data_IF_922787468938
#
_entry.id   IF_922787468938
#
_cell.length_a   1.000
_cell.length_b   1.000
_cell.length_c   1.000
_cell.angle_alpha   90.00
_cell.angle_beta   90.00
_cell.angle_gamma   90.00
#
_symmetry.space_group_name_H-M   'P 1'
#
loop_
_entity.id
_entity.type
_entity.pdbx_description
1 polymer ?
#
# COMPACT_ATOMS: atom_id res chain seq x y z
N UNK A 1 -75.30 -42.15 23.09
CA UNK A 1 -75.34 -40.90 22.36
C UNK A 1 -74.15 -39.88 22.42
N UNK A 2 -73.77 -40.03 21.88
CA UNK A 2 -72.04 -39.65 22.28
C UNK A 2 -72.06 -38.23 22.65
N UNK A 3 -71.17 -37.79 23.50
CA UNK A 3 -70.51 -36.55 24.15
C UNK A 3 -69.22 -36.54 23.38
N UNK A 4 -68.93 -35.52 22.16
CA UNK A 4 -67.56 -35.12 22.00
C UNK A 4 -66.78 -34.82 22.50
N UNK A 5 -65.61 -34.86 23.57
CA UNK A 5 -65.25 -33.73 24.31
C UNK A 5 -63.62 -33.58 22.83
N UNK A 6 -63.39 -32.20 22.51
CA UNK A 6 -62.63 -31.87 21.68
C UNK A 6 -61.28 -30.99 22.63
N UNK A 7 -60.21 -31.94 22.46
CA UNK A 7 -58.85 -31.45 23.01
C UNK A 7 -58.30 -30.88 21.90
N UNK A 8 -57.84 -29.21 22.06
CA UNK A 8 -56.96 -28.31 21.91
C UNK A 8 -55.71 -28.76 22.62
N UNK A 9 -54.50 -29.16 21.46
CA UNK A 9 -53.44 -29.21 21.78
C UNK A 9 -52.55 -27.83 21.72
N UNK A 10 -51.84 -27.40 22.44
CA UNK A 10 -51.57 -26.02 22.06
C UNK A 10 -49.65 -26.57 21.28
N UNK A 11 -50.04 -25.74 20.08
CA UNK A 11 -49.14 -25.70 19.41
C UNK A 11 -47.66 -25.12 20.02
N UNK A 12 -46.45 -25.72 20.93
CA UNK A 12 -45.58 -24.65 21.15
C UNK A 12 -44.74 -24.48 20.08
N UNK A 13 -44.61 -22.76 19.40
CA UNK A 13 -43.50 -22.74 18.02
C UNK A 13 -42.35 -22.34 19.33
N UNK A 14 -41.41 -23.17 18.63
CA UNK A 14 -39.93 -23.20 18.65
C UNK A 14 -39.50 -21.68 18.23
N UNK A 15 -38.81 -20.73 18.46
CA UNK A 15 -38.31 -19.17 18.06
C UNK A 15 -37.29 -19.67 18.04
N UNK A 16 -36.57 -20.09 17.27
CA UNK A 16 -34.59 -20.01 16.81
C UNK A 16 -34.30 -18.89 17.25
N UNK A 17 -34.00 -18.28 18.64
CA UNK A 17 -33.03 -16.94 18.91
C UNK A 17 -32.03 -17.12 18.25
N UNK A 18 -31.44 -16.84 17.00
CA UNK A 18 -30.21 -16.90 15.81
C UNK A 18 -29.60 -15.82 17.25
N UNK A 19 -28.88 -16.14 18.53
CA UNK A 19 -27.81 -15.07 19.06
C UNK A 19 -27.04 -15.13 17.92
N UNK A 20 -26.74 -13.82 17.12
CA UNK A 20 -25.51 -13.65 16.50
C UNK A 20 -24.29 -13.37 17.56
N UNK A 21 -23.84 -14.04 18.44
CA UNK A 21 -22.13 -14.00 19.59
C UNK A 21 -21.55 -12.57 18.13
N UNK A 22 -21.64 -11.49 19.04
CA UNK A 22 -20.22 -10.61 18.65
C UNK A 22 -18.62 -11.57 18.53
N UNK A 23 -18.65 -11.61 17.53
CA UNK A 23 -16.84 -12.34 17.85
C UNK A 23 -16.32 -11.51 17.55
N UNK A 24 -15.69 -11.09 19.17
CA UNK A 24 -15.12 -9.82 19.46
C UNK A 24 -13.32 -10.69 18.95
N UNK A 25 -13.45 -10.65 17.53
CA UNK A 25 -11.79 -10.76 16.47
C UNK A 25 -10.59 -10.18 17.43
N UNK A 26 -9.90 -10.52 17.73
CA UNK A 26 -8.52 -10.02 18.29
C UNK A 26 -7.93 -8.76 17.11
N UNK A 27 -8.10 -8.90 15.88
CA UNK A 27 -7.97 -8.50 15.08
C UNK A 27 -8.18 -7.21 14.60
N UNK A 28 -9.83 -6.32 15.55
CA UNK A 28 -10.32 -5.70 15.66
C UNK A 28 -10.01 -4.75 16.98
N UNK A 29 -9.38 -5.26 17.59
CA UNK A 29 -8.58 -4.79 18.97
C UNK A 29 -6.95 -3.61 18.18
N UNK A 30 -6.88 -3.69 17.25
CA UNK A 30 -5.57 -3.38 16.65
C UNK A 30 -5.84 -1.94 16.16
N UNK A 31 -4.89 -0.74 16.52
CA UNK A 31 -5.04 0.66 15.46
C UNK A 31 -3.74 0.57 15.44
N UNK A 32 -3.54 0.55 13.89
CA UNK A 32 -2.19 1.07 13.42
C UNK A 32 -2.46 2.20 13.29
N UNK A 33 -2.66 3.54 14.02
CA UNK A 33 -2.28 4.52 13.67
C UNK A 33 -1.66 4.57 15.09
N UNK A 34 -1.72 3.69 16.39
CA UNK A 34 -0.39 3.84 17.75
C UNK A 34 0.80 3.81 17.31
N UNK A 35 1.13 4.31 17.70
CA UNK A 35 2.87 4.74 17.18
C UNK A 35 3.27 5.62 16.21
N UNK A 36 2.25 6.49 15.31
CA UNK A 36 2.48 7.19 13.82
C UNK A 36 2.19 8.44 14.28
N UNK A 37 2.50 8.74 16.23
CA UNK A 37 2.96 10.08 16.48
C UNK A 37 4.10 10.46 16.91
N UNK A 38 4.76 11.77 17.19
CA UNK A 38 6.00 11.92 17.46
C UNK A 38 6.90 10.85 17.42
N UNK A 39 7.52 10.04 18.74
CA UNK A 39 8.68 9.04 18.33
C UNK A 39 8.37 7.32 18.25
N UNK A 40 7.01 7.44 17.77
CA UNK A 40 6.92 5.83 17.42
C UNK A 40 7.26 5.28 16.02
N UNK A 41 7.48 6.24 15.05
CA UNK A 41 8.29 6.06 13.83
C UNK A 41 7.56 4.51 13.75
N UNK A 42 6.38 4.57 13.47
CA UNK A 42 5.32 3.46 12.79
C UNK A 42 4.79 4.19 11.97
N UNK A 43 4.12 3.15 10.68
CA UNK A 43 3.65 3.49 9.63
C UNK A 43 1.84 3.07 9.48
N UNK A 44 0.40 3.68 9.24
CA UNK A 44 -0.41 2.97 8.95
C UNK A 44 -1.07 2.42 8.01
N UNK A 45 -0.32 1.91 7.11
CA UNK A 45 -0.17 1.31 6.22
C UNK A 45 -0.21 -0.26 6.11
N UNK A 46 -0.65 -1.02 4.80
CA UNK A 46 -1.27 -1.96 4.91
C UNK A 46 0.12 -3.03 4.75
N UNK A 47 0.12 -3.78 5.68
CA UNK A 47 1.13 -5.08 5.65
C UNK A 47 0.40 -6.28 6.41
N UNK A 48 1.31 -7.56 5.79
CA UNK A 48 1.09 -8.54 6.38
C UNK A 48 2.05 -8.94 7.45
N UNK A 49 1.92 -10.41 8.31
CA UNK A 49 3.08 -10.47 9.19
C UNK A 49 4.37 -10.91 8.29
N UNK A 50 5.59 -9.41 8.73
CA UNK A 50 6.73 -10.26 8.37
C UNK A 50 6.89 -10.14 6.62
N UNK A 51 5.91 -9.45 6.20
CA UNK A 51 5.93 -9.20 4.50
C UNK A 51 6.93 -8.24 3.68
N UNK A 52 7.43 -8.13 2.62
CA UNK A 52 8.15 -7.82 1.87
C UNK A 52 7.83 -6.69 1.88
N UNK A 53 6.47 -6.49 1.32
CA UNK A 53 6.26 -5.21 0.88
C UNK A 53 5.14 -4.85 1.97
N UNK A 54 5.33 -3.20 2.43
CA UNK A 54 4.54 -2.31 3.55
C UNK A 54 4.17 -1.15 2.42
N UNK A 55 3.00 -1.43 1.94
CA UNK A 55 2.23 -0.12 1.44
C UNK A 55 1.41 0.94 2.61
N UNK A 56 2.10 2.11 2.43
CA UNK A 56 1.81 2.93 3.23
C UNK A 56 1.47 4.78 2.20
N UNK A 57 0.81 5.21 2.84
CA UNK A 57 0.82 6.64 3.08
C UNK A 57 2.23 7.46 3.34
N UNK A 58 2.74 8.58 2.40
CA UNK A 58 4.04 9.33 3.12
C UNK A 58 4.07 10.60 3.10
N UNK A 59 3.78 11.28 4.39
CA UNK A 59 3.41 12.59 4.69
C UNK A 59 4.56 13.55 4.99
N UNK A 60 5.83 12.91 4.48
CA UNK A 60 7.14 13.88 4.18
C UNK A 60 8.67 12.46 4.31
N UNK A 61 9.33 13.31 3.73
CA UNK A 61 10.87 12.14 3.54
C UNK A 61 11.67 12.60 4.20
N UNK A 62 11.99 14.19 4.98
CA UNK A 62 13.17 14.40 5.81
C UNK A 62 12.65 14.44 6.89
N UNK A 63 14.36 14.13 7.52
CA UNK A 63 14.16 13.77 9.11
C UNK A 63 14.08 12.91 9.77
N UNK A 64 14.63 12.39 11.27
CA UNK A 64 14.44 12.04 12.31
C UNK A 64 12.68 11.80 12.00
N UNK A 65 11.85 12.65 12.15
CA UNK A 65 10.44 12.42 12.38
C UNK A 65 10.09 11.64 11.47
N UNK A 66 10.30 11.27 10.42
CA UNK A 66 9.93 11.33 8.86
C UNK A 66 10.49 9.55 8.58
N UNK A 67 10.63 8.82 9.96
CA UNK A 67 11.17 7.53 9.74
C UNK A 67 10.66 6.27 8.96
N UNK A 68 9.55 6.68 8.96
CA UNK A 68 8.60 5.73 8.67
C UNK A 68 7.59 6.17 7.22
N UNK A 69 8.09 7.50 6.98
CA UNK A 69 7.31 7.92 6.26
C UNK A 69 5.90 9.04 6.14
N UNK A 70 5.62 8.47 7.14
CA UNK A 70 3.63 9.46 8.13
C UNK A 70 4.05 9.52 9.41
N UNK A 71 3.43 10.85 9.33
CA UNK A 71 3.27 11.33 10.97
C UNK A 71 1.75 11.81 10.98
N UNK A 72 1.16 11.57 12.13
CA UNK A 72 -0.22 11.63 12.34
C UNK A 72 -0.58 12.51 12.61
N UNK A 73 0.04 13.85 13.01
CA UNK A 73 -0.52 15.57 12.40
C UNK A 73 0.09 16.23 11.40
N UNK A 74 0.37 15.62 10.49
CA UNK A 74 0.17 15.80 8.78
C UNK A 74 -1.52 15.89 8.76
N UNK A 75 -1.41 17.06 7.66
CA UNK A 75 -2.27 17.25 6.70
C UNK A 75 -2.61 17.16 5.43
N UNK A 76 -1.82 16.67 4.84
CA UNK A 76 -1.48 16.75 3.25
C UNK A 76 -0.32 14.88 2.86
N UNK A 77 -0.73 14.41 2.06
CA UNK A 77 -0.28 13.05 1.72
C UNK A 77 0.83 13.09 0.33
N UNK A 78 1.54 12.93 0.16
CA UNK A 78 2.41 12.75 -0.85
C UNK A 78 2.21 11.76 -1.59
N UNK A 79 2.11 10.35 -1.81
CA UNK A 79 1.97 9.34 -2.15
C UNK A 79 1.83 8.32 -1.33
N UNK A 80 1.32 6.87 -1.89
CA UNK A 80 1.87 6.01 -1.18
C UNK A 80 2.83 4.75 -1.99
N UNK A 81 3.55 4.47 -1.18
CA UNK A 81 4.93 4.30 -1.75
C UNK A 81 5.09 2.52 -0.97
N UNK A 82 5.79 1.78 -1.27
CA UNK A 82 5.81 0.21 -0.94
C UNK A 82 6.79 -0.49 0.06
N UNK A 83 7.59 0.24 0.36
CA UNK A 83 8.69 0.14 1.53
C UNK A 83 8.83 1.01 2.27
N UNK A 84 8.69 0.25 3.74
CA UNK A 84 8.80 1.19 5.13
C UNK A 84 8.84 0.53 6.37
N UNK A 85 9.87 1.54 7.18
CA UNK A 85 10.27 0.02 7.96
C UNK A 85 9.76 0.93 9.96
N UNK A 86 9.32 -0.08 10.37
CA UNK A 86 8.36 0.36 11.71
C UNK A 86 9.69 0.71 12.47
N UNK A 87 9.36 1.79 13.37
CA UNK A 87 10.05 2.22 14.65
C UNK A 87 11.40 2.04 14.93
N UNK A 88 11.98 2.22 13.31
CA UNK A 88 13.11 2.91 13.03
C UNK A 88 13.62 3.93 13.03
N UNK A 89 15.05 4.58 13.73
CA UNK A 89 15.29 5.87 13.91
C UNK A 89 16.36 6.53 12.46
N UNK A 90 15.92 6.14 11.52
CA UNK A 90 16.66 6.67 10.00
C UNK A 90 15.41 6.31 9.32
N UNK A 91 16.38 7.42 8.38
CA UNK A 91 15.17 7.72 6.81
C UNK A 91 15.67 6.77 5.98
N UNK A 92 15.04 5.62 5.42
CA UNK A 92 14.90 5.30 4.53
C UNK A 92 13.87 3.89 3.48
N UNK A 93 13.97 3.43 2.53
CA UNK A 93 12.65 3.21 2.23
C UNK A 93 12.14 4.33 1.31
N UNK A 94 10.49 3.89 1.20
CA UNK A 94 9.27 4.99 0.18
C UNK A 94 9.93 4.44 -0.98
N UNK A 95 9.62 3.28 -1.53
CA UNK A 95 10.29 3.16 -2.98
C UNK A 95 8.57 3.05 -3.80
N UNK A 96 8.87 3.31 -4.76
CA UNK A 96 7.84 3.08 -5.66
C UNK A 96 6.32 4.32 -5.26
N UNK A 97 7.04 4.93 -5.44
CA UNK A 97 5.41 6.18 -4.97
C UNK A 97 4.28 6.46 -6.40
N UNK A 98 3.00 5.41 -5.81
CA UNK A 98 2.07 5.71 -6.50
C UNK A 98 1.47 6.95 -6.10
N UNK A 99 0.48 7.91 -6.77
CA UNK A 99 -0.26 9.05 -6.68
C UNK A 99 -1.86 9.24 -7.33
N UNK A 100 -2.45 8.79 -6.73
CA UNK A 100 -3.47 9.23 -7.79
C UNK A 100 -4.02 10.38 -8.05
N UNK A 101 -4.19 11.26 -8.95
CA UNK A 101 -5.12 12.00 -9.04
C UNK A 101 -6.01 12.99 -9.86
N UNK A 102 -6.64 13.77 -10.30
CA UNK A 102 -7.68 14.60 -11.10
C UNK A 102 -7.40 15.86 -11.68
N UNK A 103 -7.21 16.14 -12.81
CA UNK A 103 -7.48 17.54 -13.84
C UNK A 103 -5.98 17.59 -14.76
N UNK A 104 -6.40 18.70 -15.47
CA UNK A 104 -5.35 18.77 -16.05
C UNK A 104 -4.12 19.20 -16.53
N UNK A 105 -3.55 20.42 -15.22
CA UNK A 105 -1.89 20.12 -14.77
C UNK A 105 -1.77 18.81 -14.35
N UNK A 106 -0.66 18.37 -14.80
CA UNK A 106 0.29 17.46 -14.44
C UNK A 106 1.51 18.07 -13.78
N UNK A 107 1.63 18.01 -12.47
CA UNK A 107 2.37 17.66 -11.40
C UNK A 107 2.95 17.03 -11.28
N UNK A 108 4.59 16.68 -11.42
CA UNK A 108 5.49 15.83 -11.35
C UNK A 108 6.91 15.85 -10.12
N UNK A 109 6.16 17.02 -9.49
CA UNK A 109 6.50 17.31 -8.32
C UNK A 109 5.57 17.26 -6.90
N UNK A 110 6.13 16.56 -5.81
CA UNK A 110 4.94 16.75 -4.77
C UNK A 110 4.36 18.00 -4.13
N UNK A 111 5.42 19.24 -4.30
CA UNK A 111 5.46 20.28 -3.03
C UNK A 111 5.57 20.18 -1.76
N UNK A 112 5.05 21.15 -1.28
CA UNK A 112 5.81 21.18 0.53
C UNK A 112 4.34 21.06 0.89
N UNK A 113 5.05 20.89 2.34
CA UNK A 113 3.39 20.98 3.12
C UNK A 113 2.77 21.81 3.33
N UNK A 114 3.38 23.03 3.56
CA UNK A 114 2.77 24.73 3.63
C UNK A 114 1.99 24.87 2.21
N UNK A 115 2.66 24.56 1.41
CA UNK A 115 2.21 24.71 -0.30
C UNK A 115 1.94 23.98 -1.36
N UNK A 116 0.54 22.45 -0.76
CA UNK A 116 0.77 21.50 -1.81
C UNK A 116 0.04 21.75 -3.27
N UNK A 117 -0.69 23.38 -3.37
CA UNK A 117 -1.24 23.37 -4.81
C UNK A 117 -0.24 23.89 -5.54
N UNK A 118 1.35 23.51 -5.29
CA UNK A 118 2.50 23.72 -6.35
C UNK A 118 3.17 22.19 -6.66
N UNK A 119 2.24 20.93 -6.33
CA UNK A 119 2.73 19.90 -6.71
C UNK A 119 1.13 19.14 -6.84
N UNK A 120 2.06 17.34 -6.86
CA UNK A 120 0.39 16.07 -6.78
C UNK A 120 0.15 16.21 -5.16
N UNK A 121 0.76 16.57 -4.27
CA UNK A 121 0.43 16.38 -2.94
C UNK A 121 -1.54 16.95 -2.65
N UNK A 122 -1.60 15.84 -1.87
CA UNK A 122 -2.69 16.10 -1.59
C UNK A 122 -3.33 16.40 0.07
N UNK A 123 -4.08 17.12 0.60
CA UNK A 123 -4.95 16.96 1.46
C UNK A 123 -5.79 16.24 1.96
N UNK A 124 -5.49 15.92 3.21
CA UNK A 124 -6.52 14.91 3.79
C UNK A 124 -6.80 15.12 5.03
N UNK A 125 -7.75 14.07 5.75
CA UNK A 125 -8.13 14.50 7.30
C UNK A 125 -8.28 12.90 7.92
N UNK A 126 -8.32 12.62 9.28
CA UNK A 126 -8.53 11.30 9.81
C UNK A 126 -9.64 11.35 9.86
N UNK A 127 -11.03 12.14 9.87
CA UNK A 127 -12.13 12.02 9.61
C UNK A 127 -12.77 11.17 8.42
N UNK A 128 -11.76 11.01 7.72
CA UNK A 128 -12.05 10.15 6.19
C UNK A 128 -10.62 9.49 5.96
N UNK A 129 -10.26 9.00 7.15
CA UNK A 129 -8.96 8.10 6.99
C UNK A 129 -9.01 6.59 8.09
N UNK A 130 -8.96 5.68 7.70
CA UNK A 130 -9.05 4.26 8.44
C UNK A 130 -8.29 3.25 8.15
N UNK A 131 -7.60 2.65 9.33
CA UNK A 131 -6.50 1.54 8.70
C UNK A 131 -7.06 0.30 10.02
N UNK A 132 -6.82 -1.00 9.57
CA UNK A 132 -6.66 -1.96 10.30
C UNK A 132 -6.15 -2.82 9.49
N UNK A 133 -5.30 -4.17 10.27
CA UNK A 133 -4.41 -4.83 9.92
C UNK A 133 -4.63 -5.32 8.68
N UNK A 134 -3.80 -5.22 7.58
CA UNK A 134 -3.75 -5.65 6.40
C UNK A 134 -5.01 -4.56 4.92
N UNK A 135 -5.01 -3.55 6.21
CA UNK A 135 -5.79 -2.38 5.23
C UNK A 135 -5.44 -1.11 5.53
N UNK A 136 -5.70 0.15 4.67
CA UNK A 136 -5.63 1.12 5.01
C UNK A 136 -6.68 2.46 3.69
N UNK A 137 -7.10 3.47 4.12
CA UNK A 137 -8.61 3.50 3.00
C UNK A 137 -8.24 5.24 3.91
N UNK A 138 -7.52 6.46 2.53
CA UNK A 138 -7.99 7.50 2.93
C UNK A 138 -8.47 8.00 1.46
N UNK A 139 -9.27 9.26 2.51
CA UNK A 139 -9.89 10.43 1.06
C UNK A 139 -8.94 11.52 0.77
N UNK A 140 -8.67 11.46 -0.88
CA UNK A 140 -7.56 12.91 -1.03
C UNK A 140 -8.46 13.60 -1.48
N UNK A 141 -8.55 15.06 -0.50
CA UNK A 141 -8.84 16.20 -0.61
C UNK A 141 -9.20 16.93 -1.87
N UNK A 142 -7.82 17.04 -2.50
CA UNK A 142 -7.92 17.86 -3.61
C UNK A 142 -7.92 17.41 -4.88
N UNK A 143 -8.13 15.66 -4.70
CA UNK A 143 -8.37 15.52 -5.68
C UNK A 143 -9.10 14.08 -6.17
N UNK A 144 -10.73 14.47 -5.32
CA UNK A 144 -11.47 14.40 -4.99
C UNK A 144 -11.51 12.48 -5.42
N UNK A 145 -10.37 11.89 -4.49
CA UNK A 145 -10.39 10.27 -4.90
C UNK A 145 -10.55 9.53 -3.19
N UNK A 146 -10.85 8.55 -3.56
CA UNK A 146 -10.99 7.62 -2.39
C UNK A 146 -9.86 6.69 -2.32
N UNK A 147 -8.52 6.27 -1.89
CA UNK A 147 -7.69 5.61 -1.98
C UNK A 147 -7.93 4.60 -1.04
N UNK A 148 -7.69 3.31 -1.43
CA UNK A 148 -8.16 1.84 -0.77
C UNK A 148 -6.41 0.64 -0.88
N UNK A 149 -5.78 0.49 0.50
CA UNK A 149 -4.74 -0.20 0.25
C UNK A 149 -4.57 -1.42 0.57
N UNK A 150 -4.32 -2.45 0.00
CA UNK A 150 -4.11 -3.97 0.80
C UNK A 150 -2.68 -4.54 0.37
N UNK A 151 -2.71 -6.02 0.41
CA UNK A 151 -1.14 -6.44 0.43
C UNK A 151 -0.87 -8.27 0.47
N UNK A 152 -0.35 -8.42 -0.32
CA UNK A 152 0.00 -9.72 0.07
C UNK A 152 1.34 -10.25 0.69
N UNK A 153 2.31 -11.20 1.07
CA UNK A 153 3.43 -10.61 1.18
C UNK A 153 4.65 -9.92 0.24
N UNK A 154 4.77 -10.02 -1.38
CA UNK A 154 5.11 -9.20 -1.85
C UNK A 154 4.59 -8.45 -3.08
N UNK A 155 3.01 -8.35 -3.15
CA UNK A 155 2.02 -7.65 -3.85
C UNK A 155 1.63 -6.67 -3.19
N UNK A 156 1.21 -4.92 -3.29
CA UNK A 156 0.24 -4.27 -2.81
C UNK A 156 -0.53 -4.31 -3.69
N UNK A 157 -1.60 -4.22 -3.50
CA UNK A 157 -3.42 -3.80 -4.31
C UNK A 157 -3.37 -2.40 -3.81
N UNK A 158 -4.05 -1.63 -4.80
CA UNK A 158 -4.44 -0.88 -4.64
C UNK A 158 -6.15 -0.39 -5.69
N UNK A 159 -6.74 0.27 -4.88
CA UNK A 159 -8.15 0.97 -5.17
C UNK A 159 -8.07 1.83 -4.95
N UNK A 160 -8.55 2.74 -6.16
CA UNK A 160 -8.44 4.36 -6.58
C UNK A 160 -9.69 3.89 -6.90
N UNK A 161 -10.98 4.81 -6.01
CA UNK A 161 -12.21 5.32 -7.06
C UNK A 161 -12.23 6.84 -7.01
N UNK A 162 -12.36 6.67 -8.61
CA UNK A 162 -12.37 8.01 -9.25
C UNK A 162 -13.71 8.96 -9.00
N UNK A 163 -14.02 10.44 -9.21
CA UNK A 163 -15.03 10.60 -9.29
C UNK A 163 -14.98 11.16 -11.32
N UNK A 164 -16.04 11.42 -11.91
CA UNK A 164 -16.41 11.57 -13.16
C UNK A 164 -15.60 12.69 -14.10
N UNK A 165 -14.51 12.03 -14.63
CA UNK A 165 -13.66 13.45 -15.36
C UNK A 165 -13.06 12.39 -16.54
N UNK A 166 -12.36 13.53 -17.22
CA UNK A 166 -11.40 12.69 -18.25
C UNK A 166 -9.66 12.88 -18.26
N UNK A 167 -10.03 13.41 -17.25
CA UNK A 167 -8.58 13.72 -16.62
C UNK A 167 -7.89 12.89 -15.36
N UNK A 168 -8.56 11.60 -15.18
CA UNK A 168 -8.04 10.85 -14.20
C UNK A 168 -6.34 9.95 -14.66
N UNK A 169 -6.03 10.52 -13.83
CA UNK A 169 -4.31 10.20 -13.72
C UNK A 169 -3.76 9.40 -12.36
N UNK A 170 -2.82 8.40 -12.67
CA UNK A 170 -2.58 7.67 -11.63
C UNK A 170 -0.63 8.08 -11.88
N UNK A 171 -0.39 8.63 -11.17
CA UNK A 171 1.76 9.14 -10.80
C UNK A 171 2.27 7.79 -10.73
N UNK A 172 3.35 7.39 -11.24
CA UNK A 172 4.26 6.65 -10.11
C UNK A 172 5.56 7.38 -10.56
N UNK A 173 6.13 7.84 -9.38
CA UNK A 173 6.98 8.51 -8.79
C UNK A 173 8.50 7.60 -8.12
N UNK A 174 9.24 7.92 -9.36
CA UNK A 174 10.40 6.51 -8.52
C UNK A 174 11.54 7.63 -8.29
N UNK A 175 11.49 8.62 -8.33
CA UNK A 175 12.59 9.76 -7.51
C UNK A 175 11.70 9.77 -6.14
N UNK A 176 10.83 9.54 -5.82
CA UNK A 176 10.43 9.50 -4.05
C UNK A 176 11.39 8.91 -3.43
N UNK A 177 11.72 8.83 -2.28
CA UNK A 177 12.61 8.13 -1.23
C UNK A 177 12.35 8.91 -0.07
N UNK A 178 12.20 8.58 1.06
CA UNK A 178 12.17 8.46 2.50
C UNK A 178 13.26 8.76 2.71
N UNK A 179 14.07 10.40 3.46
CA UNK A 179 15.36 10.59 3.38
C UNK A 179 15.92 11.76 2.07
N UNK A 180 17.31 11.36 2.39
CA UNK A 180 18.09 11.93 1.18
C UNK A 180 18.50 11.22 0.26
N UNK A 181 18.24 11.39 -1.40
CA UNK A 181 18.82 10.64 -2.83
C UNK A 181 20.22 10.75 -2.04
N UNK A 182 21.54 9.64 -2.69
CA UNK A 182 22.37 9.98 -2.78
C UNK A 182 23.00 9.78 -4.17
N UNK A 183 24.52 10.37 -4.38
CA UNK A 183 24.86 10.39 -6.00
C UNK A 183 24.64 8.86 -6.43
N UNK A 184 24.54 8.28 -5.73
CA UNK A 184 24.74 6.69 -6.70
C UNK A 184 23.27 5.96 -6.62
N UNK A 185 22.52 6.86 -6.21
CA UNK A 185 20.87 6.46 -6.76
C UNK A 185 20.76 6.48 -7.65
N UNK A 186 20.21 6.23 -9.14
CA UNK A 186 19.42 5.44 -9.97
C UNK A 186 18.26 4.74 -10.00
N UNK A 187 17.62 4.92 -10.93
CA UNK A 187 16.40 4.33 -11.68
C UNK A 187 16.12 4.40 -13.05
N UNK A 188 15.35 3.45 -13.54
CA UNK A 188 15.00 2.78 -14.90
C UNK A 188 13.16 2.13 -14.85
N UNK A 189 12.52 3.17 -15.79
CA UNK A 189 11.43 2.36 -15.77
C UNK A 189 11.03 2.19 -17.13
N UNK A 190 10.17 1.39 -17.69
CA UNK A 190 9.37 1.28 -18.62
C UNK A 190 8.10 1.21 -18.81
N UNK A 191 7.29 1.40 -19.42
CA UNK A 191 5.56 0.87 -19.72
C UNK A 191 6.08 -0.10 -20.99
N UNK A 192 5.84 -1.11 -20.68
CA UNK A 192 5.69 -2.55 -21.40
C UNK A 192 4.77 -2.82 -22.64
N UNK A 193 3.41 -2.17 -22.01
CA UNK A 193 2.47 -2.33 -22.55
C UNK A 193 0.95 -1.69 -22.11
N UNK A 194 -0.23 -1.25 -22.42
CA UNK A 194 -1.02 -0.64 -22.22
C UNK A 194 -1.95 -0.74 -20.75
N UNK A 195 -0.86 -2.06 -20.11
CA UNK A 195 -1.61 -2.22 -18.44
C UNK A 195 -0.31 -2.35 -17.78
N UNK A 196 0.90 -1.93 -17.67
CA UNK A 196 1.78 -2.33 -17.08
C UNK A 196 3.31 -1.40 -17.17
N UNK A 197 3.61 -1.35 -16.02
CA UNK A 197 4.88 -0.43 -15.89
C UNK A 197 5.74 -1.23 -15.30
N UNK A 198 7.09 -1.50 -15.49
CA UNK A 198 8.06 -2.39 -15.13
C UNK A 198 9.39 -1.39 -14.65
N UNK A 199 10.12 -1.45 -13.11
CA UNK A 199 11.25 -1.14 -13.74
C UNK A 199 12.02 -1.36 -11.93
N UNK A 200 13.07 -0.47 -11.91
CA UNK A 200 14.00 -0.81 -10.69
C UNK A 200 14.88 0.27 -10.29
N UNK A 201 14.75 0.31 -9.12
CA UNK A 201 15.41 1.65 -8.32
C UNK A 201 16.43 0.71 -7.53
N UNK A 202 17.41 1.91 -7.31
CA UNK A 202 18.91 1.64 -6.54
C UNK A 202 18.94 2.80 -5.40
N UNK A 203 18.92 2.15 -4.53
CA UNK A 203 18.05 3.50 -3.04
C UNK A 203 18.99 2.93 -2.20
N UNK A 204 19.41 3.66 -1.53
CA UNK A 204 20.70 3.20 -0.21
C UNK A 204 21.16 1.46 0.05
N UNK A 205 20.33 0.90 0.31
CA UNK A 205 20.38 -0.70 0.89
C UNK A 205 20.59 -1.63 -0.02
N UNK A 206 19.98 -1.35 -1.35
CA UNK A 206 20.38 -2.38 -2.70
C UNK A 206 19.45 -1.67 -3.64
N UNK A 207 19.07 -2.81 -4.19
CA UNK A 207 18.41 -2.68 -5.63
C UNK A 207 16.88 -3.32 -5.50
N UNK A 208 15.99 -1.91 -5.69
CA UNK A 208 14.36 -2.76 -6.25
C UNK A 208 14.06 -2.96 -6.71
N UNK A 209 13.47 -4.16 -6.99
CA UNK A 209 12.84 -4.10 -9.01
C UNK A 209 11.26 -3.96 -8.77
N UNK A 210 10.43 -3.99 -9.89
CA UNK A 210 8.64 -3.99 -9.27
C UNK A 210 8.55 -4.20 -11.15
N UNK A 211 6.84 -4.33 -10.61
CA UNK A 211 5.73 -4.66 -11.89
C UNK A 211 4.78 -4.21 -11.10
N UNK A 212 3.91 -2.87 -11.81
CA UNK A 212 3.08 -2.74 -11.20
C UNK A 212 2.05 -2.86 -12.87
N UNK A 213 0.66 -3.58 -12.32
CA UNK A 213 -0.39 -4.07 -13.41
C UNK A 213 -1.08 -3.22 -13.06
N UNK A 214 -2.21 -2.68 -14.15
CA UNK A 214 -3.48 -1.99 -14.01
C UNK A 214 -4.35 -2.50 -14.52
N UNK A 215 -5.75 -2.71 -13.91
CA UNK A 215 -6.79 -3.43 -14.19
C UNK A 215 -7.45 -2.66 -15.81
N UNK A 216 -7.41 -1.54 -15.82
CA UNK A 216 -7.56 -0.62 -17.24
C UNK A 216 -6.55 -0.17 -18.02
N UNK A 217 -6.99 -0.28 -19.73
CA UNK A 217 -5.82 0.24 -20.93
C UNK A 217 -5.37 1.78 -20.26
N UNK A 218 -4.38 2.13 -20.46
CA UNK A 218 -4.19 3.63 -20.39
C UNK A 218 -4.55 4.39 -21.58
N UNK A 219 -5.21 5.11 -21.48
CA UNK A 219 -5.90 6.21 -22.44
C UNK A 219 -4.77 7.16 -23.13
N UNK A 220 -3.72 7.77 -22.40
CA UNK A 220 -3.28 8.01 -22.77
C UNK A 220 -1.94 7.97 -21.21
N UNK A 221 -0.21 8.18 -21.90
CA UNK A 221 0.51 7.66 -21.11
C UNK A 221 2.06 8.45 -21.17
N UNK A 222 3.00 8.44 -20.73
CA UNK A 222 4.17 9.40 -20.71
C UNK A 222 5.01 9.03 -19.40
N UNK A 223 6.62 9.79 -20.05
CA UNK A 223 7.18 9.62 -18.58
C UNK A 223 8.11 10.80 -18.14
N UNK A 224 8.52 11.02 -17.01
CA UNK A 224 8.89 12.58 -16.91
C UNK A 224 10.11 12.28 -16.54
N UNK A 225 11.06 13.20 -16.16
CA UNK A 225 12.24 13.46 -15.70
C UNK A 225 12.11 14.95 -15.11
N UNK A 226 12.10 15.14 -13.21
CA UNK A 226 12.30 16.23 -13.25
C UNK A 226 12.91 17.17 -12.80
N UNK A 227 14.64 16.49 -13.41
CA UNK A 227 15.41 17.08 -13.09
C UNK A 227 16.21 17.98 -14.08
N UNK A 228 15.66 17.32 -15.60
CA UNK A 228 15.19 17.86 -17.10
C UNK A 228 14.65 18.62 -17.61
N UNK A 229 14.52 19.70 -17.81
CA UNK A 229 13.73 20.82 -18.59
C UNK A 229 14.29 20.85 -20.09
N UNK A 230 13.84 20.11 -20.87
CA UNK A 230 13.85 20.36 -22.38
C UNK A 230 14.18 21.85 -22.51
N UNK A 231 15.41 22.21 -23.61
CA UNK A 231 16.04 23.66 -24.07
C UNK A 231 14.75 23.84 -24.68
N UNK A 232 14.58 23.23 -25.38
CA UNK A 232 13.08 24.17 -26.26
C UNK A 232 11.74 24.09 -25.68
N UNK A 233 11.07 23.39 -24.82
CA UNK A 233 9.85 23.66 -24.17
C UNK A 233 9.55 23.78 -22.58
N UNK A 234 10.76 23.93 -22.29
CA UNK A 234 11.08 23.68 -20.93
C UNK A 234 10.33 22.30 -19.83
N UNK A 235 9.95 21.71 -20.37
CA UNK A 235 9.34 20.59 -20.60
C UNK A 235 9.69 19.48 -19.62
N UNK A 236 9.39 19.50 -18.51
CA UNK A 236 10.19 17.82 -18.05
C UNK A 236 8.99 16.55 -18.11
N UNK A 237 8.32 16.54 -19.01
CA UNK A 237 7.03 15.68 -19.16
C UNK A 237 7.29 15.08 -20.49
N UNK A 238 7.48 14.06 -21.03
CA UNK A 238 7.36 13.52 -22.16
C UNK A 238 6.36 12.34 -22.56
N UNK A 239 5.22 12.90 -23.59
CA UNK A 239 3.85 12.30 -23.89
C UNK A 239 4.48 11.09 -24.76
N UNK A 240 3.70 9.85 -24.47
CA UNK A 240 4.53 8.87 -25.38
C UNK A 240 5.54 8.39 -25.32
N UNK A 241 6.66 8.90 -24.39
CA UNK A 241 7.77 7.81 -24.14
C UNK A 241 7.33 6.81 -23.27
N UNK A 242 8.12 6.19 -23.44
CA UNK A 242 7.44 4.38 -22.97
C UNK A 242 8.59 3.87 -21.80
N UNK A 243 10.02 4.82 -21.28
CA UNK A 243 10.91 4.56 -21.12
C UNK A 243 11.95 5.71 -20.67
N UNK A 244 12.34 5.48 -19.11
CA UNK A 244 13.00 6.86 -18.52
C UNK A 244 14.07 5.91 -17.75
N UNK A 245 15.56 6.70 -17.76
CA UNK A 245 16.40 6.50 -16.84
C UNK A 245 16.72 7.77 -16.37
N UNK A 246 17.86 7.42 -14.66
CA UNK A 246 17.75 8.64 -14.25
C UNK A 246 17.63 8.70 -12.56
N UNK A 247 17.76 9.96 -11.96
CA UNK A 247 17.29 10.09 -10.60
C UNK A 247 16.05 10.28 -10.11
N UNK A 248 15.46 11.30 -11.01
CA UNK A 248 13.98 12.10 -10.40
C UNK A 248 13.10 11.64 -11.64
N UNK A 249 12.80 10.58 -11.85
CA UNK A 249 12.11 9.99 -13.08
C UNK A 249 10.83 9.07 -12.17
N UNK A 250 9.57 8.94 -13.26
CA UNK A 250 8.46 9.07 -12.99
C UNK A 250 8.00 8.46 -14.46
N UNK A 251 6.52 8.20 -14.71
CA UNK A 251 5.40 7.87 -15.48
C UNK A 251 4.13 8.20 -15.00
N UNK A 252 3.53 8.55 -16.08
CA UNK A 252 1.70 9.03 -15.91
C UNK A 252 0.80 7.97 -16.52
N UNK A 253 0.15 7.90 -16.17
CA UNK A 253 -0.83 7.23 -16.76
C UNK A 253 -2.61 7.39 -17.04
N UNK A 254 -3.37 7.93 -17.80
CA UNK A 254 -4.52 9.15 -17.81
C UNK A 254 -5.56 8.15 -18.38
N UNK A 255 -6.97 8.46 -17.67
CA UNK A 255 -7.94 7.23 -17.83
C UNK A 255 -9.24 8.42 -18.22
N UNK A 256 -10.18 8.24 -18.50
CA UNK A 256 -11.66 8.99 -18.87
C UNK A 256 -12.56 8.03 -17.51
N UNK A 257 -12.90 8.24 -16.89
CA UNK A 257 -13.99 7.69 -15.28
C UNK A 257 -14.73 8.48 -15.25
N UNK A 258 -16.13 7.38 -15.05
CA UNK A 258 -17.63 7.95 -14.85
C UNK A 258 -17.39 8.09 -13.20
N UNK A 259 -18.44 8.52 -12.44
CA UNK A 259 -18.55 8.79 -11.33
C UNK A 259 -18.47 7.43 -10.20
N UNK A 260 -17.21 7.31 -9.20
CA UNK A 260 -17.24 6.21 -8.58
C UNK A 260 -16.47 4.93 -9.37
N UNK A 261 -16.24 5.15 -10.86
CA UNK A 261 -15.25 4.18 -11.47
C UNK A 261 -14.26 4.00 -10.56
N UNK A 262 -13.80 2.86 -10.33
CA UNK A 262 -12.47 1.86 -9.64
C UNK A 262 -11.57 2.09 -10.90
N UNK A 263 -10.07 2.44 -10.44
CA UNK A 263 -8.97 1.84 -11.29
C UNK A 263 -8.32 1.14 -10.03
N UNK A 264 -8.18 -0.16 -10.75
CA UNK A 264 -7.26 -1.06 -9.23
C UNK A 264 -5.54 -1.19 -9.95
N UNK A 265 -4.58 -1.72 -9.39
CA UNK A 265 -3.27 -1.16 -9.46
C UNK A 265 -2.48 -2.49 -8.81
N UNK A 266 -1.94 -3.50 -8.89
CA UNK A 266 -1.08 -4.16 -8.46
C UNK A 266 0.60 -4.28 -8.55
N UNK A 267 1.12 -3.83 -7.68
CA UNK A 267 2.41 -3.42 -7.58
C UNK A 267 3.26 -4.62 -7.17
N UNK A 268 4.30 -5.17 -7.45
CA UNK A 268 5.11 -6.66 -7.11
C UNK A 268 6.62 -5.73 -6.85
N UNK A 269 7.20 -6.32 -5.71
CA UNK A 269 8.52 -5.83 -5.64
C UNK A 269 9.03 -7.24 -5.87
N UNK A 270 10.99 -7.10 -5.87
CA UNK A 270 11.75 -8.00 -5.77
C UNK A 270 12.93 -7.24 -5.51
N UNK A 271 13.59 -7.98 -4.82
CA UNK A 271 15.39 -7.48 -4.82
C UNK A 271 16.25 -8.29 -5.98
N UNK A 272 15.72 -9.68 -6.54
CA UNK A 272 16.62 -10.45 -7.16
C UNK A 272 16.59 -10.19 -8.81
N UNK A 273 15.17 -9.36 -9.22
CA UNK A 273 15.09 -8.80 -10.52
C UNK A 273 13.41 -8.69 -11.17
N UNK A 274 13.45 -8.10 -12.30
CA UNK A 274 12.04 -7.39 -12.52
C UNK A 274 11.31 -9.10 -12.87
N UNK A 275 11.71 -10.47 -13.21
CA UNK A 275 11.39 -11.67 -13.19
C UNK A 275 10.94 -12.05 -12.28
N UNK A 276 11.65 -12.10 -10.75
CA UNK A 276 11.10 -12.16 -9.24
C UNK A 276 10.30 -11.71 -9.43
N UNK A 277 9.87 -10.26 -9.23
CA UNK A 277 8.39 -9.79 -9.66
C UNK A 277 7.51 -9.96 -10.01
N UNK A 278 7.58 -10.46 -11.72
CA UNK A 278 6.64 -10.76 -12.01
C UNK A 278 5.75 -11.81 -11.38
N UNK A 279 7.25 -13.11 -11.22
CA UNK A 279 6.22 -14.19 -10.66
C UNK A 279 5.69 -13.96 -9.34
N UNK A 280 6.34 -13.03 -8.48
CA UNK A 280 6.04 -12.89 -6.95
C UNK A 280 4.48 -12.48 -7.51
N UNK A 281 4.10 -11.11 -8.56
CA UNK A 281 2.74 -10.88 -8.93
C UNK A 281 1.68 -12.18 -9.35
N UNK A 282 2.31 -13.43 -10.48
CA UNK A 282 1.53 -14.23 -10.77
C UNK A 282 0.94 -15.04 -9.87
N UNK A 283 1.52 -15.53 -8.80
CA UNK A 283 1.57 -16.67 -8.19
C UNK A 283 0.91 -15.59 -6.77
N UNK A 284 1.10 -14.92 -6.32
CA UNK A 284 0.11 -14.30 -5.25
C UNK A 284 -0.98 -13.27 -5.52
N UNK A 285 -1.07 -12.74 -6.43
CA UNK A 285 -2.36 -11.79 -6.62
C UNK A 285 -2.53 -12.12 -8.50
N UNK A 286 -3.38 -13.21 -8.83
CA UNK A 286 -3.88 -13.35 -10.30
C UNK A 286 -4.89 -12.94 -10.60
N UNK A 287 -5.91 -12.61 -9.65
CA UNK A 287 -7.36 -11.80 -9.86
C UNK A 287 -7.93 -10.63 -9.28
N UNK A 288 -8.41 -9.68 -9.86
CA UNK A 288 -8.87 -8.38 -9.76
C UNK A 288 -9.44 -8.06 -8.54
N UNK A 289 -10.15 -8.90 -7.70
CA UNK A 289 -10.87 -9.27 -6.45
C UNK A 289 -10.35 -8.44 -5.01
N UNK A 290 -10.08 -6.98 -5.05
CA UNK A 290 -10.10 -6.52 -4.14
C UNK A 290 -10.18 -7.09 -2.64
N UNK A 291 -11.54 -7.01 -2.61
CA UNK A 291 -12.13 -7.20 -1.13
C UNK A 291 -11.63 -8.73 -0.69
N UNK A 292 -11.61 -9.25 -1.75
CA UNK A 292 -11.20 -11.35 -1.26
C UNK A 292 -9.59 -10.89 -0.64
N UNK A 293 -8.61 -9.92 -1.26
CA UNK A 293 -7.59 -10.09 -0.28
C UNK A 293 -7.27 -9.35 0.94
N UNK A 294 -8.33 -8.07 0.91
CA UNK A 294 -8.13 -7.64 2.21
C UNK A 294 -9.52 -8.72 3.06
N UNK A 295 -9.94 -9.53 2.53
CA UNK A 295 -10.44 -10.57 3.75
C UNK A 295 -9.43 -11.28 4.09
N UNK A 296 -8.70 -12.01 2.99
CA UNK A 296 -7.85 -12.96 3.19
C UNK A 296 -6.83 -12.02 4.02
N UNK A 297 -6.10 -10.98 4.42
CA UNK A 297 -5.03 -10.39 4.89
C UNK A 297 -5.92 -9.89 6.68
N UNK A 298 -7.16 -9.95 6.42
CA UNK A 298 -8.00 -9.58 7.98
C UNK A 298 -7.35 -10.99 8.49
N UNK A 299 -7.97 -12.12 7.62
CA UNK A 299 -7.70 -13.30 8.48
C UNK A 299 -6.51 -14.30 8.77
N UNK A 300 -5.02 -13.96 7.80
CA UNK A 300 -4.16 -13.91 8.26
C UNK A 300 -3.92 -13.30 9.78
N UNK A 301 -3.81 -11.87 9.62
CA UNK A 301 -3.43 -11.36 10.66
C UNK A 301 -4.48 -12.09 12.16
N UNK A 302 -5.87 -12.41 11.74
CA UNK A 302 -6.97 -12.63 13.19
C UNK A 302 -6.29 -14.21 13.33
N UNK A 303 -5.42 -15.02 12.45
CA UNK A 303 -5.01 -16.14 12.97
C UNK A 303 -3.41 -15.88 13.64
N UNK A 304 -2.25 -14.99 13.56
CA UNK A 304 -1.70 -14.84 14.11
C UNK A 304 -1.93 -14.08 16.06
N UNK A 305 -2.91 -12.93 16.00
CA UNK A 305 -2.93 -12.48 16.76
C UNK A 305 -4.05 -13.60 17.97
N UNK A 306 -4.67 -14.56 17.30
CA UNK A 306 -5.44 -15.45 17.82
C UNK A 306 -4.18 -16.66 18.38
N UNK A 307 -3.39 -16.31 18.45
CA UNK A 307 -2.03 -17.40 19.31
C UNK A 307 -2.02 -16.90 20.65
N UNK A 308 -2.32 -15.78 20.87
CA UNK A 308 -2.38 -15.31 22.39
C UNK A 308 -4.08 -14.58 22.74
N UNK A 309 -4.17 -15.39 24.05
CA UNK A 309 -5.25 -15.05 24.56
C UNK A 309 -4.97 -14.50 25.83
N UNK A 310 -5.58 -12.96 25.87
CA UNK A 310 -5.81 -11.96 26.84
C UNK A 310 -6.93 -12.30 27.99
N UNK A 311 -6.52 -12.72 28.98
CA UNK A 311 -8.15 -12.65 30.18
C UNK A 311 -8.14 -11.52 31.40
N UNK A 312 -9.32 -11.16 31.61
CA UNK A 312 -9.45 -10.06 32.44
C UNK A 312 -8.86 -8.45 32.19
N UNK A 313 -8.46 -8.31 30.87
CA UNK A 313 -7.99 -7.10 30.10
C UNK A 313 -9.27 -6.15 30.07
N UNK A 314 -9.12 -4.77 30.34
CA UNK A 314 -10.51 -4.09 29.86
C UNK A 314 -9.79 -3.99 28.28
N UNK A 315 -10.99 -3.12 27.67
CA UNK A 315 -10.87 -3.03 26.12
C UNK A 315 -9.58 -2.33 25.67
N UNK A 316 -9.20 -1.01 26.40
CA UNK A 316 -8.07 -0.40 26.10
C UNK A 316 -6.73 -1.03 26.34
N UNK A 317 -6.44 -1.90 27.34
CA UNK A 317 -5.64 -2.83 27.24
C UNK A 317 -5.51 -4.00 26.42
N UNK A 318 -6.24 -4.47 26.18
CA UNK A 318 -6.54 -5.36 24.96
C UNK A 318 -6.32 -4.28 23.56
N UNK A 319 -6.33 -3.24 23.47
CA UNK A 319 -5.94 -2.11 22.07
C UNK A 319 -4.23 -2.72 22.45
N UNK A 320 -3.99 -1.56 23.25
CA UNK A 320 -2.45 -1.81 23.42
C UNK A 320 -1.68 -3.02 23.21
N UNK A 321 -2.46 -4.09 23.47
CA UNK A 321 -1.75 -5.68 23.76
C UNK A 321 -2.04 -6.06 22.60
N UNK A 322 -2.93 -6.16 21.88
CA UNK A 322 -2.79 -6.26 20.14
C UNK A 322 -2.69 -5.71 19.43
N UNK A 323 -2.30 -4.63 19.32
CA UNK A 323 -1.37 -3.10 18.37
C UNK A 323 0.14 -3.33 19.00
N UNK A 324 0.51 -3.80 20.12
CA UNK A 324 1.85 -4.30 20.15
C UNK A 324 2.36 -5.48 19.41
N UNK A 325 1.48 -6.13 19.55
CA UNK A 325 1.48 -7.59 19.56
C UNK A 325 1.63 -7.64 17.92
N UNK A 326 0.80 -7.38 17.03
CA UNK A 326 0.86 -6.30 15.65
C UNK A 326 1.74 -6.24 15.25
N UNK A 327 2.51 -4.92 16.06
CA UNK A 327 4.01 -4.21 15.59
C UNK A 327 5.06 -5.05 15.64
N UNK A 328 5.18 -6.34 16.57
CA UNK A 328 5.60 -6.89 16.82
C UNK A 328 6.18 -7.89 15.75
N UNK A 329 5.09 -8.19 14.83
CA UNK A 329 5.43 -9.06 13.39
C UNK A 329 5.36 -7.90 12.46
N UNK A 330 5.68 -6.66 12.26
CA UNK A 330 6.01 -5.96 11.21
C UNK A 330 7.81 -5.35 11.25
N UNK A 331 8.49 -6.15 11.75
CA UNK A 331 9.99 -6.54 11.61
C UNK A 331 10.57 -7.24 11.58
N UNK A 332 11.17 -7.41 10.71
CA UNK A 332 11.95 -8.34 9.55
C UNK A 332 11.18 -8.86 8.61
N UNK A 333 11.27 -9.06 7.58
CA UNK A 333 10.83 -8.71 6.04
C UNK A 333 11.57 -10.17 5.11
N UNK A 334 10.26 -10.81 4.65
CA UNK A 334 10.76 -11.97 4.04
C UNK A 334 11.45 -11.02 2.72
N UNK A 335 12.53 -11.73 2.24
CA UNK A 335 13.86 -11.24 1.42
C UNK A 335 13.87 -12.02 0.28
N UNK A 336 12.62 -13.00 -0.13
CA UNK A 336 12.75 -13.98 -0.97
C UNK A 336 11.84 -14.16 -1.93
N UNK A 337 11.84 -14.11 -3.03
CA UNK A 337 10.83 -14.23 -4.33
C UNK A 337 10.41 -15.34 -4.11
N UNK A 338 8.54 -16.02 -4.50
CA UNK A 338 8.04 -17.06 -4.29
C UNK A 338 9.23 -18.24 -4.55
N UNK A 339 9.29 -18.15 -5.41
CA UNK A 339 10.73 -19.20 -6.20
C UNK A 339 11.52 -19.27 -5.72
N UNK A 340 11.60 -18.86 -3.94
CA UNK A 340 13.01 -18.88 -3.16
C UNK A 340 14.51 -18.34 -3.53
N UNK A 341 14.06 -17.60 -4.59
CA UNK A 341 15.50 -16.62 -4.81
C UNK A 341 15.81 -15.61 -3.92
N UNK A 342 16.76 -15.06 -3.10
CA UNK A 342 17.07 -14.45 -2.44
C UNK A 342 18.54 -13.56 -2.87
N UNK A 343 18.90 -11.95 -2.83
CA UNK A 343 19.79 -11.40 -3.15
C UNK A 343 20.58 -11.56 -1.42
N UNK A 344 21.96 -12.18 -1.51
CA UNK A 344 22.90 -12.30 -0.27
C UNK A 344 23.91 -11.52 -0.57
N UNK A 345 23.93 -11.40 0.56
CA UNK A 345 25.22 -9.99 1.64
C UNK A 345 26.39 -10.18 0.76
N UNK A 346 26.64 -10.94 -0.07
CA UNK A 346 28.00 -11.58 -0.91
C UNK A 346 27.62 -10.63 -2.74
N UNK A 347 26.51 -10.44 -2.51
CA UNK A 347 26.39 -9.21 -4.06
C UNK A 347 25.52 -10.55 -5.16
N UNK A 348 25.37 -11.45 -4.49
CA UNK A 348 24.78 -12.62 -4.96
C UNK A 348 23.38 -13.41 -5.12
N UNK A 349 22.55 -14.07 -5.80
CA UNK A 349 21.53 -14.75 -5.57
C UNK A 349 21.61 -16.18 -5.10
N UNK A 350 21.03 -16.10 -4.40
CA UNK A 350 20.83 -17.70 -3.94
C UNK A 350 19.45 -17.94 -3.60
N UNK A 351 19.45 -19.19 -3.46
CA UNK A 351 17.68 -20.06 -2.96
C UNK A 351 17.79 -20.82 -1.75
N UNK A 352 16.70 -20.35 -1.14
CA UNK A 352 16.14 -20.88 -0.11
C UNK A 352 15.54 -22.02 -0.33
N UNK A 353 15.76 -23.15 0.28
CA UNK A 353 15.58 -24.21 -0.16
C UNK A 353 14.79 -24.84 1.59
N UNK A 354 13.55 -25.05 1.62
CA UNK A 354 12.65 -25.44 2.78
C UNK A 354 12.57 -24.47 3.70
N UNK A 355 12.95 -23.55 3.43
CA UNK A 355 12.92 -22.17 4.33
C UNK A 355 12.32 -20.57 4.19
N UNK A 356 11.85 -20.02 4.68
CA UNK A 356 11.84 -18.50 4.48
C UNK A 356 13.34 -17.90 4.80
N UNK A 357 13.48 -17.09 3.87
CA UNK A 357 14.75 -16.28 3.80
C UNK A 357 14.03 -14.88 4.61
N UNK A 358 14.61 -14.42 5.68
CA UNK A 358 14.21 -12.84 6.46
C UNK A 358 15.78 -12.26 5.98
N UNK A 359 15.75 -11.06 5.58
CA UNK A 359 17.03 -10.08 5.20
C UNK A 359 16.92 -9.52 6.81
N UNK A 360 18.28 -9.26 7.32
CA UNK A 360 18.77 -8.70 8.23
C UNK A 360 19.48 -7.39 8.15
#
# INVERSE_FOLDING_TARGET
MDRKVSLILPTLLLTAVISFAQTNDRVDHVNPFIGTDFFGHTFPGASLPYAMVHVSPDTGTEGWTHSAGYIWQANSIIGFSHTHWSGVGMVDGGDILLMPITGNKLHVVPGTAEDPDTGYRSRFSHARESASPGYYSVFLEDWNVEVELTTTPRVAFHRYTFPETNESKIILDLGHQIGQQKESDWSHLQIVNDRCIEGEKTDGPGKVYFVAEFSKPFLYYGTFDSEYATPESGAAVFAYKNAEQGKNIGAFVTYHTAENEQILVKVAISHTGIEGARKNLDAELPHWDFDRVKAEARDVWERELSRVAIDGASESQKEIFYTALYRSMLAQYISQDVDGNYFGADGKIHNAKDYNYYGS
#
